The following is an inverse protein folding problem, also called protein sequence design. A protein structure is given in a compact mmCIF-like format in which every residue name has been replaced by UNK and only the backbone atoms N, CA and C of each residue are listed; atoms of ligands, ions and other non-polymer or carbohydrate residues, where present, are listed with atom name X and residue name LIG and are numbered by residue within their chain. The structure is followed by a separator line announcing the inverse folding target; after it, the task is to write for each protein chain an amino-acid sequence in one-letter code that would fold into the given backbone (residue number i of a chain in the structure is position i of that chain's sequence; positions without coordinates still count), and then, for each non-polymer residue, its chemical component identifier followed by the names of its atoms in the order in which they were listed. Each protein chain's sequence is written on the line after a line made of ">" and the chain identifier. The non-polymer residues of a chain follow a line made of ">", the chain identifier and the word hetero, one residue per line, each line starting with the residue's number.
data_IF_063340986049
#
_entry.id   IF_063340986049
#
_cell.length_a   1.000
_cell.length_b   1.000
_cell.length_c   1.000
_cell.angle_alpha   90.00
_cell.angle_beta   90.00
_cell.angle_gamma   90.00
#
_symmetry.space_group_name_H-M   'P 1'
#
loop_
_entity.id
_entity.type
_entity.pdbx_description
1 polymer ?
#
# COMPACT_ATOMS: atom_id res chain seq x y z
N UNK A 1 -32.17 -7.70 2.91
CA UNK A 1 -31.13 -7.05 3.61
C UNK A 1 -31.80 -7.43 4.92
N UNK A 2 -31.16 -7.61 6.14
CA UNK A 2 -31.63 -7.47 7.33
C UNK A 2 -31.83 -6.42 8.07
N UNK A 3 -32.24 -5.93 8.40
CA UNK A 3 -31.91 -4.45 9.24
C UNK A 3 -32.48 -4.75 10.72
N UNK A 4 -31.69 -4.49 11.85
CA UNK A 4 -31.23 -4.76 13.07
C UNK A 4 -31.09 -3.28 13.56
N UNK A 5 -31.66 -2.69 14.29
CA UNK A 5 -31.24 -1.27 15.19
C UNK A 5 -30.63 -0.30 14.15
N UNK A 6 -31.01 -0.27 13.31
CA UNK A 6 -30.58 0.74 11.56
C UNK A 6 -29.15 0.27 11.13
N UNK A 7 -28.85 -0.87 11.36
CA UNK A 7 -27.81 -1.37 10.96
C UNK A 7 -28.17 -2.28 9.66
N UNK A 8 -28.30 -2.15 8.49
CA UNK A 8 -27.99 -3.16 7.70
C UNK A 8 -26.86 -4.01 7.64
N UNK A 9 -27.87 -5.58 8.31
CA UNK A 9 -26.77 -6.43 8.34
C UNK A 9 -26.48 -7.24 6.99
N UNK A 10 -25.83 -7.78 6.60
CA UNK A 10 -25.50 -8.76 5.38
C UNK A 10 -26.51 -10.11 5.49
N UNK A 11 -27.02 -10.20 4.24
CA UNK A 11 -28.12 -11.75 4.43
C UNK A 11 -27.19 -12.90 4.48
N UNK A 12 -28.32 -13.60 5.34
CA UNK A 12 -27.75 -14.84 5.54
C UNK A 12 -27.29 -15.90 4.77
N UNK A 13 -27.99 -15.49 3.24
CA UNK A 13 -27.57 -16.50 2.21
C UNK A 13 -26.79 -15.97 1.28
N UNK A 14 -25.54 -15.35 1.69
CA UNK A 14 -24.73 -15.04 0.67
C UNK A 14 -23.57 -16.09 0.00
N UNK A 15 -23.40 -16.19 -1.18
CA UNK A 15 -22.75 -17.27 -1.74
C UNK A 15 -21.16 -16.90 -1.04
N UNK A 16 -20.58 -18.56 -1.19
CA UNK A 16 -19.65 -18.75 -0.44
C UNK A 16 -18.19 -17.99 -1.39
N UNK A 17 -17.88 -17.57 -2.50
CA UNK A 17 -17.46 -16.57 -3.06
C UNK A 17 -17.37 -15.10 -2.41
N UNK A 18 -18.54 -14.92 -2.42
CA UNK A 18 -18.94 -13.17 -1.81
C UNK A 18 -17.91 -13.45 -0.36
N UNK A 19 -18.24 -14.68 0.90
CA UNK A 19 -17.52 -14.60 2.28
C UNK A 19 -16.11 -14.35 1.74
N UNK A 20 -15.69 -15.20 0.88
CA UNK A 20 -14.14 -15.15 0.68
C UNK A 20 -13.36 -13.65 0.17
N UNK A 21 -14.28 -12.97 -0.84
CA UNK A 21 -13.90 -11.63 -1.19
C UNK A 21 -13.64 -10.79 0.19
N UNK A 22 -14.94 -10.79 1.07
CA UNK A 22 -14.85 -10.30 2.57
C UNK A 22 -13.96 -10.92 2.84
N UNK A 23 -13.85 -11.88 3.48
CA UNK A 23 -12.30 -12.19 4.27
C UNK A 23 -10.73 -11.60 3.53
N UNK A 24 -11.23 -11.76 2.60
CA UNK A 24 -10.09 -10.61 1.90
C UNK A 24 -10.15 -8.93 2.12
N UNK A 25 -10.99 -8.65 2.07
CA UNK A 25 -10.99 -7.33 2.63
C UNK A 25 -10.45 -7.16 4.01
N UNK A 26 -11.40 -8.02 4.73
CA UNK A 26 -10.87 -7.83 6.59
C UNK A 26 -9.53 -8.35 6.46
N UNK A 27 -8.87 -9.02 5.63
CA UNK A 27 -7.51 -9.39 5.76
C UNK A 27 -6.25 -8.68 5.76
N UNK A 28 -7.08 -7.52 4.83
CA UNK A 28 -6.24 -6.19 4.48
C UNK A 28 -6.28 -5.42 5.76
N UNK A 29 -7.48 -4.68 6.21
CA UNK A 29 -7.75 -4.30 7.37
C UNK A 29 -7.07 -4.45 8.57
N UNK A 30 -7.44 -6.18 8.87
CA UNK A 30 -6.54 -6.49 10.13
C UNK A 30 -5.02 -6.36 9.90
N UNK A 31 -4.16 -6.34 8.91
CA UNK A 31 -2.77 -6.70 9.02
C UNK A 31 -2.95 -4.89 8.86
N UNK A 32 -3.41 -4.13 8.24
CA UNK A 32 -2.70 -3.18 7.72
C UNK A 32 -2.92 -2.27 8.99
N UNK A 33 -4.36 -1.97 9.44
CA UNK A 33 -4.62 -0.94 10.43
C UNK A 33 -4.44 -1.72 12.13
N UNK A 34 -5.23 -2.66 12.62
CA UNK A 34 -5.37 -3.59 13.58
C UNK A 34 -4.64 -3.98 14.09
N UNK A 35 -3.65 -4.91 13.23
CA UNK A 35 -2.39 -5.64 14.19
C UNK A 35 -1.33 -4.89 14.57
N UNK A 36 -0.78 -3.43 13.72
CA UNK A 36 0.01 -2.69 13.79
C UNK A 36 -0.04 -2.24 15.32
N UNK A 37 -1.03 -1.76 15.78
CA UNK A 37 -1.57 -1.04 16.80
C UNK A 37 -1.60 -2.10 18.56
N UNK A 38 -2.02 -3.49 18.25
CA UNK A 38 -2.10 -4.68 18.95
C UNK A 38 -0.57 -5.15 19.21
N UNK A 39 0.47 -5.05 18.04
CA UNK A 39 2.23 -5.67 17.96
C UNK A 39 2.77 -4.23 18.82
N UNK A 40 2.36 -3.23 18.74
CA UNK A 40 3.10 -2.30 19.43
C UNK A 40 2.92 -2.51 20.79
N UNK A 41 1.88 -3.23 21.61
CA UNK A 41 2.01 -3.38 22.72
C UNK A 41 2.35 -4.94 23.25
N UNK A 42 2.26 -5.49 22.28
CA UNK A 42 3.23 -7.10 22.53
C UNK A 42 4.42 -7.12 23.18
N UNK A 43 5.53 -6.39 22.58
CA UNK A 43 6.69 -7.01 23.15
C UNK A 43 6.64 -6.24 24.37
N UNK A 44 6.14 -5.12 25.09
CA UNK A 44 6.30 -4.69 26.28
C UNK A 44 5.55 -5.77 27.34
N UNK A 45 4.02 -6.21 27.06
CA UNK A 45 4.33 -7.39 27.77
C UNK A 45 5.16 -8.77 27.87
N UNK A 46 5.42 -9.08 26.71
CA UNK A 46 6.41 -10.56 26.56
C UNK A 46 7.79 -10.32 27.47
N UNK A 47 8.18 -8.66 27.74
CA UNK A 47 9.66 -8.16 28.69
C UNK A 47 9.54 -8.95 29.72
N UNK A 48 8.14 -8.70 30.17
CA UNK A 48 8.21 -8.80 31.92
C UNK A 48 7.44 -10.51 31.94
N UNK A 49 7.35 -11.19 31.35
CA UNK A 49 7.26 -12.76 31.10
C UNK A 49 8.67 -13.45 31.14
N UNK A 50 7.86 -14.59 30.93
CA UNK A 50 9.36 -15.65 30.48
C UNK A 50 9.74 -16.00 29.18
N UNK A 51 8.54 -14.93 27.96
CA UNK A 51 9.55 -15.48 26.82
C UNK A 51 9.99 -13.64 26.25
N UNK A 52 10.26 -12.96 27.46
CA UNK A 52 11.35 -11.37 27.00
C UNK A 52 12.22 -12.10 26.00
N UNK A 53 13.30 -13.25 25.92
CA UNK A 53 13.86 -13.48 25.48
C UNK A 53 13.72 -13.40 23.26
N UNK A 54 12.49 -13.42 23.42
CA UNK A 54 12.16 -13.38 22.45
C UNK A 54 12.16 -11.86 21.77
N UNK A 55 11.81 -11.21 22.52
CA UNK A 55 12.02 -9.83 22.58
C UNK A 55 13.08 -9.38 21.96
N UNK A 56 14.16 -9.93 22.78
CA UNK A 56 15.83 -9.30 22.77
C UNK A 56 16.22 -9.97 21.64
N UNK A 57 16.23 -11.57 21.07
CA UNK A 57 16.23 -12.09 19.85
C UNK A 57 16.03 -11.11 18.46
N UNK A 58 14.41 -10.78 18.85
CA UNK A 58 13.45 -10.10 18.05
C UNK A 58 14.30 -8.64 17.51
N UNK A 59 14.98 -7.94 18.54
CA UNK A 59 15.68 -6.49 18.64
C UNK A 59 16.83 -6.64 18.29
N UNK A 60 17.43 -7.70 18.99
CA UNK A 60 18.99 -7.61 18.06
C UNK A 60 19.06 -8.08 16.43
N UNK A 61 17.94 -8.53 15.79
CA UNK A 61 17.85 -8.70 14.36
C UNK A 61 16.77 -7.90 13.79
N UNK A 62 16.20 -6.83 14.55
CA UNK A 62 15.66 -5.92 13.69
C UNK A 62 17.08 -4.80 13.89
N UNK A 63 18.02 -4.33 14.72
CA UNK A 63 18.95 -4.08 14.30
C UNK A 63 19.90 -4.05 13.74
N UNK A 64 20.08 -5.40 13.20
CA UNK A 64 21.04 -5.86 12.40
C UNK A 64 20.44 -5.53 10.84
N UNK A 65 18.93 -5.68 11.01
CA UNK A 65 18.03 -5.70 9.22
C UNK A 65 17.48 -4.27 9.73
N UNK A 66 17.93 -3.40 10.52
CA UNK A 66 17.38 -1.88 9.84
C UNK A 66 16.90 -1.51 9.11
N UNK A 67 18.12 -1.20 7.77
CA UNK A 67 18.13 -0.80 6.69
C UNK A 67 17.20 -1.54 5.59
N UNK A 68 16.35 -2.76 6.07
CA UNK A 68 16.00 -3.06 4.87
C UNK A 68 14.90 -2.75 4.15
N UNK A 69 13.81 -2.22 5.08
CA UNK A 69 12.89 -1.08 4.30
C UNK A 69 13.85 -0.58 2.86
N UNK A 70 14.59 0.22 3.31
CA UNK A 70 15.43 0.90 2.33
C UNK A 70 15.99 0.22 1.16
N UNK A 71 16.03 -0.74 1.25
CA UNK A 71 16.86 -1.80 -0.44
C UNK A 71 15.97 -2.92 -0.72
N UNK A 72 14.67 -3.18 -0.37
CA UNK A 72 13.97 -3.78 -1.04
C UNK A 72 14.13 -5.15 -0.58
N UNK A 73 14.76 -5.78 0.47
CA UNK A 73 15.76 -6.85 1.07
C UNK A 73 14.57 -8.10 0.60
N UNK A 74 13.29 -8.42 1.07
CA UNK A 74 12.49 -9.56 1.57
C UNK A 74 11.41 -10.02 0.17
N UNK A 75 11.37 -8.97 -1.09
CA UNK A 75 10.34 -9.43 -1.65
C UNK A 75 10.10 -10.81 -1.75
N UNK A 76 8.69 -11.20 -1.75
CA UNK A 76 8.63 -12.66 -1.74
C UNK A 76 7.43 -13.05 -2.48
N UNK A 77 7.73 -13.65 -3.60
CA UNK A 77 6.75 -14.12 -4.94
C UNK A 77 5.47 -14.94 -4.59
N UNK A 78 5.97 -15.95 -3.61
CA UNK A 78 5.19 -16.90 -3.04
C UNK A 78 4.21 -16.11 -1.74
N UNK A 79 4.27 -15.15 -0.94
CA UNK A 79 3.72 -14.73 -0.48
C UNK A 79 3.03 -13.57 -1.22
N UNK A 80 3.23 -13.06 -2.45
CA UNK A 80 2.64 -11.82 -2.92
C UNK A 80 1.60 -13.27 -3.67
N UNK A 81 1.57 -14.16 -4.10
CA UNK A 81 0.64 -15.50 -4.82
C UNK A 81 -0.46 -16.14 -4.25
N UNK A 82 -0.21 -15.51 -2.90
CA UNK A 82 -2.09 -16.60 -1.56
C UNK A 82 -2.73 -16.08 -2.31
N UNK A 83 -3.72 -16.91 -2.33
CA UNK A 83 -5.10 -16.82 -2.82
C UNK A 83 -5.62 -15.48 -1.76
N UNK A 84 -5.80 -15.43 -0.92
CA UNK A 84 -6.21 -14.09 -0.04
C UNK A 84 -6.33 -13.21 -0.54
N UNK A 85 -5.56 -12.58 -1.72
CA UNK A 85 -4.46 -11.35 -2.52
C UNK A 85 -5.97 -11.45 -4.05
N UNK A 86 -6.25 -12.66 -4.07
CA UNK A 86 -7.20 -13.09 -5.41
C UNK A 86 -8.60 -12.63 -4.84
N UNK A 87 -8.94 -12.74 -3.34
CA UNK A 87 -10.32 -12.71 -2.37
C UNK A 87 -10.18 -10.77 -2.42
N UNK A 88 -9.21 -10.44 -2.00
CA UNK A 88 -9.07 -8.48 -2.38
C UNK A 88 -9.32 -8.23 -3.25
N UNK A 89 -8.75 -8.55 -4.12
CA UNK A 89 -8.84 -8.13 -5.71
C UNK A 89 -10.19 -7.83 -6.29
N UNK A 90 -10.89 -9.40 -5.84
CA UNK A 90 -12.39 -9.15 -6.34
C UNK A 90 -13.46 -9.09 -5.51
N UNK A 91 -13.05 -8.19 -4.36
CA UNK A 91 -13.80 -7.63 -3.42
C UNK A 91 -14.13 -6.13 -4.00
N UNK A 92 -13.46 -5.83 -4.78
CA UNK A 92 -13.67 -4.05 -5.08
C UNK A 92 -13.01 -4.10 -6.96
N UNK A 93 -13.59 -5.67 -7.48
CA UNK A 93 -13.38 -6.22 -8.86
C UNK A 93 -12.23 -5.68 -9.50
N UNK A 94 -11.16 -5.24 -8.73
CA UNK A 94 -10.21 -4.20 -9.32
C UNK A 94 -9.13 -5.34 -10.52
N UNK A 95 -9.22 -4.09 -11.99
CA UNK A 95 -8.80 -4.79 -12.98
C UNK A 95 -7.26 -4.13 -13.01
N UNK A 96 -6.22 -4.59 -13.46
CA UNK A 96 -4.78 -3.95 -13.94
C UNK A 96 -4.93 -3.73 -15.48
N UNK A 97 -4.75 -2.17 -16.19
CA UNK A 97 -4.49 -2.52 -17.37
C UNK A 97 -3.35 -1.64 -17.86
N UNK A 98 -2.95 -2.86 -18.31
CA UNK A 98 -1.39 -2.31 -19.10
C UNK A 98 -1.80 -1.72 -20.56
N UNK A 99 -0.37 -0.72 -20.63
CA UNK A 99 -0.71 0.16 -22.26
C UNK A 99 0.40 0.32 -22.73
N UNK A 100 1.38 -0.78 -22.11
CA UNK A 100 2.92 -0.76 -22.69
C UNK A 100 3.54 -1.97 -22.41
N UNK A 101 4.39 -2.40 -22.83
CA UNK A 101 5.64 -3.42 -22.18
C UNK A 101 6.64 -2.62 -21.54
N UNK A 102 7.20 -3.71 -20.15
CA UNK A 102 8.23 -3.07 -19.68
C UNK A 102 9.14 -4.02 -20.17
N UNK A 103 10.80 -3.41 -20.60
CA UNK A 103 11.48 -3.63 -20.84
C UNK A 103 12.59 -4.36 -19.44
N UNK A 104 13.08 -5.81 -19.26
CA UNK A 104 13.56 -6.11 -18.14
C UNK A 104 15.23 -5.08 -18.35
N UNK A 105 15.33 -4.55 -19.09
CA UNK A 105 16.87 -3.83 -19.45
C UNK A 105 16.51 -2.36 -18.64
N UNK A 106 15.44 -1.65 -18.01
CA UNK A 106 15.44 -0.69 -17.43
C UNK A 106 14.69 -0.64 -16.18
N UNK A 107 15.08 0.56 -15.72
CA UNK A 107 14.08 0.73 -14.31
C UNK A 107 12.84 1.80 -14.52
N UNK A 108 11.74 2.08 -13.76
CA UNK A 108 10.84 2.38 -13.67
C UNK A 108 10.64 3.47 -12.14
N UNK A 109 10.41 4.85 -12.47
CA UNK A 109 9.72 5.24 -11.36
C UNK A 109 7.55 5.67 -11.96
N UNK A 110 6.95 4.74 -11.26
CA UNK A 110 6.06 4.78 -11.70
C UNK A 110 4.82 5.25 -10.74
N UNK A 111 4.42 6.92 -10.99
CA UNK A 111 3.63 7.55 -10.48
C UNK A 111 2.46 6.91 -10.18
N UNK A 112 1.67 6.95 -9.23
CA UNK A 112 0.12 6.33 -9.42
C UNK A 112 -0.68 7.04 -8.49
N UNK A 113 -1.87 6.95 -8.84
CA UNK A 113 -2.61 8.50 -8.62
C UNK A 113 -4.03 7.65 -8.98
N UNK A 114 -5.60 8.25 -8.00
CA UNK A 114 -5.59 8.82 -6.87
C UNK A 114 -4.82 7.97 -5.81
N UNK A 115 -4.15 9.21 -4.37
CA UNK A 115 -3.91 8.23 -3.38
C UNK A 115 -5.09 7.42 -2.30
N UNK A 116 -6.16 7.75 -2.67
CA UNK A 116 -7.38 7.47 -2.02
C UNK A 116 -7.14 7.45 -0.34
N UNK A 117 -7.77 7.41 0.48
CA UNK A 117 -7.22 7.21 1.77
C UNK A 117 -6.00 6.55 1.79
N UNK A 118 -6.42 5.50 1.68
CA UNK A 118 -5.03 4.30 2.08
C UNK A 118 -4.68 3.41 0.81
N UNK A 119 -4.91 4.00 -0.39
CA UNK A 119 -4.33 3.13 -1.53
C UNK A 119 -4.89 2.25 -1.77
N UNK A 120 -5.63 1.65 -1.81
CA UNK A 120 -5.91 -0.09 -1.42
C UNK A 120 -5.65 -0.49 -3.57
N UNK A 121 -5.91 0.13 -4.17
CA UNK A 121 -5.49 0.11 -5.62
C UNK A 121 -3.99 -0.19 -5.92
N UNK A 122 -3.39 0.67 -5.32
CA UNK A 122 -1.82 0.51 -5.07
C UNK A 122 -0.90 -0.89 -4.57
N UNK A 123 -1.89 -0.46 -3.16
CA UNK A 123 -1.34 -2.12 -2.82
C UNK A 123 -1.40 -3.49 -3.41
N UNK A 124 -2.57 -3.73 -3.76
CA UNK A 124 -3.27 -4.85 -4.48
C UNK A 124 -3.03 -5.02 -6.35
N UNK A 125 -2.43 -3.83 -7.15
CA UNK A 125 -1.53 -4.36 -7.81
C UNK A 125 -0.32 -4.21 -7.92
N UNK A 126 0.44 -3.74 -6.61
CA UNK A 126 1.47 -3.61 -7.00
C UNK A 126 2.46 -4.03 -5.60
N UNK A 127 1.12 -4.53 -4.48
CA UNK A 127 2.08 -5.44 -3.41
C UNK A 127 1.71 -6.90 -3.44
N UNK A 128 0.59 -6.85 -4.20
CA UNK A 128 0.21 -8.37 -4.50
C UNK A 128 0.00 -8.83 -6.03
N UNK A 129 -0.19 -10.10 -5.70
CA UNK A 129 -0.63 -10.75 -7.22
C UNK A 129 -2.02 -10.71 -7.54
N UNK A 130 -2.67 -10.20 -6.64
CA UNK A 130 -4.40 -10.35 -6.98
C UNK A 130 -4.27 -10.02 -8.05
N UNK A 131 -3.72 -9.23 -8.66
CA UNK A 131 -4.70 -8.47 -10.48
C UNK A 131 -3.64 -9.49 -11.08
N UNK A 132 -2.67 -9.99 -10.89
CA UNK A 132 -1.69 -10.95 -12.09
C UNK A 132 -0.77 -10.18 -12.42
N UNK A 133 -0.05 -9.37 -11.63
CA UNK A 133 0.91 -8.29 -11.67
C UNK A 133 2.55 -9.24 -12.08
N UNK A 134 2.93 -10.18 -11.83
CA UNK A 134 3.20 -10.94 -11.21
C UNK A 134 3.37 -12.22 -13.16
N UNK A 135 2.09 -12.25 -13.59
CA UNK A 135 2.15 -13.03 -15.18
C UNK A 135 2.56 -11.93 -15.97
N UNK A 136 1.63 -10.61 -15.92
CA UNK A 136 1.38 -9.38 -17.02
C UNK A 136 3.44 -9.31 -17.29
N UNK A 137 4.08 -8.61 -16.11
CA UNK A 137 5.06 -8.45 -16.35
C UNK A 137 6.01 -9.28 -15.55
N UNK A 138 6.67 -10.82 -16.16
CA UNK A 138 7.46 -11.98 -15.06
C UNK A 138 9.00 -11.45 -15.33
N UNK A 139 8.85 -10.16 -15.55
CA UNK A 139 10.68 -10.10 -15.56
C UNK A 139 10.70 -8.59 -14.41
N UNK A 140 9.39 -7.88 -14.21
CA UNK A 140 9.97 -6.72 -13.42
C UNK A 140 9.18 -6.61 -12.19
N UNK A 141 10.07 -6.52 -11.07
CA UNK A 141 10.36 -6.14 -9.48
C UNK A 141 9.35 -5.31 -9.40
N UNK A 142 8.24 -4.89 -8.87
CA UNK A 142 7.33 -4.04 -8.32
C UNK A 142 7.97 -4.02 -6.86
N UNK A 143 8.00 -2.67 -6.34
CA UNK A 143 8.12 -2.20 -4.97
C UNK A 143 7.44 -0.98 -4.51
N UNK A 144 5.91 -1.62 -3.66
CA UNK A 144 5.49 -0.40 -3.61
C UNK A 144 5.95 0.66 -2.16
N UNK A 145 6.06 1.90 -2.78
CA UNK A 145 6.38 2.90 -1.79
C UNK A 145 5.54 3.73 -0.58
N UNK A 146 5.92 3.33 0.47
CA UNK A 146 5.31 3.36 1.71
C UNK A 146 5.84 4.69 2.50
N UNK A 147 5.42 5.00 3.62
CA UNK A 147 5.27 5.75 4.70
C UNK A 147 6.83 4.67 5.54
N UNK A 148 7.46 5.55 6.36
CA UNK A 148 8.78 4.40 6.69
C UNK A 148 8.03 4.28 8.09
N UNK A 149 7.36 4.75 8.94
CA UNK A 149 6.81 4.62 10.21
C UNK A 149 5.57 3.12 10.32
N UNK A 150 5.60 2.77 8.36
CA UNK A 150 5.13 1.32 8.56
C UNK A 150 5.84 0.20 9.02
N UNK A 151 7.40 0.68 8.65
CA UNK A 151 8.39 -0.10 8.75
C UNK A 151 8.76 -0.05 10.35
N UNK A 152 8.27 0.97 11.67
CA UNK A 152 8.64 0.40 12.83
C UNK A 152 7.96 -0.34 13.62
N UNK A 153 6.59 -0.82 13.37
CA UNK A 153 5.77 -2.36 13.78
C UNK A 153 6.20 -3.22 13.98
N UNK A 154 6.55 -4.03 14.50
CA UNK A 154 6.71 -5.63 14.44
C UNK A 154 5.98 -6.22 13.80
N UNK A 155 6.08 -7.87 12.94
CA UNK A 155 5.33 -8.31 12.13
C UNK A 155 4.32 -7.49 10.97
N UNK A 156 4.00 -6.17 11.39
CA UNK A 156 3.57 -5.48 9.97
C UNK A 156 4.90 -4.83 9.54
N UNK A 157 6.05 -4.70 9.74
CA UNK A 157 7.17 -4.52 9.12
C UNK A 157 7.58 -6.06 8.28
N UNK A 158 7.79 -6.57 8.52
CA UNK A 158 7.96 -8.31 7.88
C UNK A 158 6.74 -8.29 6.73
N UNK A 159 5.76 -8.06 7.23
CA UNK A 159 4.25 -8.33 6.18
C UNK A 159 4.52 -7.18 5.31
N UNK A 160 5.08 -5.78 5.17
CA UNK A 160 5.40 -5.09 4.41
C UNK A 160 6.44 -5.27 3.70
N UNK A 161 7.63 -5.86 3.69
CA UNK A 161 8.74 -6.44 2.96
C UNK A 161 8.59 -7.32 2.73
N UNK A 162 8.05 -8.43 3.04
CA UNK A 162 7.54 -9.82 1.88
C UNK A 162 6.56 -9.56 0.94
N UNK A 163 5.63 -8.44 0.85
CA UNK A 163 5.05 -7.63 -0.03
C UNK A 163 6.06 -6.96 -1.06
N UNK A 164 7.63 -6.71 -0.62
CA UNK A 164 8.28 -5.68 -1.32
C UNK A 164 8.30 -4.32 -1.26
N UNK A 165 7.32 -3.93 -0.34
CA UNK A 165 7.25 -2.80 0.25
C UNK A 165 8.55 -2.05 0.59
N UNK A 166 8.57 -0.74 0.18
CA UNK A 166 9.55 -0.03 0.58
C UNK A 166 9.46 1.35 0.85
N UNK A 167 10.40 2.36 2.03
CA UNK A 167 9.89 3.32 2.57
C UNK A 167 10.34 4.12 1.09
N UNK A 168 9.53 5.28 1.45
CA UNK A 168 9.30 6.08 0.09
C UNK A 168 10.31 7.70 0.57
N UNK A 169 11.52 7.04 1.09
CA UNK A 169 12.49 8.52 0.86
C UNK A 169 13.57 8.34 -0.59
N UNK A 170 13.63 9.41 -0.33
CA UNK A 170 14.20 9.99 -1.85
C UNK A 170 15.85 8.52 -1.98
N UNK A 171 16.13 8.04 -0.74
CA UNK A 171 17.67 7.32 -0.37
C UNK A 171 16.99 5.74 -1.07
N UNK A 172 15.88 5.25 -0.49
CA UNK A 172 15.29 4.11 -0.67
C UNK A 172 15.42 4.28 -2.03
N UNK A 173 14.08 4.93 -2.64
CA UNK A 173 13.98 4.91 -4.40
C UNK A 173 15.54 5.05 -5.46
N UNK A 174 16.18 6.40 -4.97
CA UNK A 174 17.71 6.00 -5.69
C UNK A 174 17.93 4.82 -5.27
N UNK A 175 18.62 3.82 -4.48
CA UNK A 175 19.24 2.61 -4.02
C UNK A 175 18.61 1.28 -5.08
N UNK A 176 16.85 1.56 -5.31
CA UNK A 176 16.44 0.72 -6.27
C UNK A 176 16.41 1.31 -7.43
N UNK A 177 16.35 2.17 -8.22
CA UNK A 177 16.45 2.11 -9.25
C UNK A 177 17.28 3.09 -10.09
N UNK A 178 18.54 2.88 -9.27
CA UNK A 178 20.17 3.05 -9.97
C UNK A 178 20.89 1.58 -9.21
N UNK A 179 19.85 0.44 -8.81
CA UNK A 179 20.72 -0.72 -8.63
C UNK A 179 20.59 -1.70 -9.60
N UNK A 180 20.02 -2.90 -9.52
CA UNK A 180 19.72 -3.93 -10.77
C UNK A 180 18.54 -3.62 -11.65
N UNK A 181 18.56 -3.50 -13.35
CA UNK A 181 17.75 -4.05 -13.85
C UNK A 181 16.62 -4.51 -13.68
N UNK A 182 15.11 -4.11 -14.01
CA UNK A 182 14.29 -4.78 -14.35
C UNK A 182 13.15 -4.52 -13.03
N UNK A 183 13.12 -3.34 -12.23
CA UNK A 183 12.73 -2.75 -11.15
C UNK A 183 11.66 -1.70 -11.41
N UNK A 184 10.84 -1.88 -10.84
CA UNK A 184 9.78 -0.75 -10.50
C UNK A 184 9.23 0.06 -9.08
N UNK A 185 9.97 1.25 -8.93
CA UNK A 185 9.35 1.68 -7.77
C UNK A 185 8.19 2.37 -8.19
N UNK A 186 6.58 2.39 -7.08
CA UNK A 186 5.19 3.04 -7.18
C UNK A 186 5.54 3.86 -6.33
N UNK A 187 5.49 4.86 -6.14
CA UNK A 187 4.77 5.85 -5.71
C UNK A 187 3.90 6.34 -5.73
N UNK A 188 2.64 6.76 -4.97
CA UNK A 188 1.80 7.61 -4.73
C UNK A 188 1.83 8.75 -4.44
N UNK A 189 1.75 9.65 -5.43
CA UNK A 189 2.73 11.13 -5.34
C UNK A 189 1.75 12.00 -4.74
N UNK A 190 0.65 11.62 -4.57
CA UNK A 190 -0.68 12.46 -3.73
C UNK A 190 -0.15 12.86 -2.48
N UNK A 191 0.29 11.33 -1.79
CA UNK A 191 0.58 11.20 -0.09
C UNK A 191 -1.08 12.07 0.72
N UNK A 192 -0.30 12.28 1.64
CA UNK A 192 -1.44 12.66 2.96
C UNK A 192 -2.24 13.68 1.97
N UNK A 193 -1.41 14.89 1.88
CA UNK A 193 -2.80 15.73 1.24
C UNK A 193 -3.74 15.45 0.19
N UNK A 194 -3.28 14.75 -0.76
CA UNK A 194 -4.39 14.29 -1.58
C UNK A 194 -5.34 13.18 -0.93
N UNK A 195 -4.91 12.16 -0.13
CA UNK A 195 -5.81 11.68 0.92
C UNK A 195 -7.00 12.48 1.76
N UNK A 196 -6.15 13.54 2.18
CA UNK A 196 -6.80 14.87 2.77
C UNK A 196 -8.50 14.70 1.42
N UNK A 197 -8.45 15.03 0.26
CA UNK A 197 -8.88 15.46 -0.95
C UNK A 197 -10.17 14.19 -1.17
N UNK A 198 -9.88 12.95 -0.73
CA UNK A 198 -10.22 11.92 -1.76
C UNK A 198 -11.94 12.04 -1.22
N UNK A 199 -12.71 12.32 -1.63
CA UNK A 199 -13.87 12.31 -1.73
C UNK A 199 -14.70 11.56 -2.82
N UNK A 200 -15.72 10.41 -3.06
CA UNK A 200 -16.36 10.27 -4.04
C UNK A 200 -16.98 10.93 -4.75
N UNK A 201 -16.98 10.61 -6.65
CA UNK A 201 -16.87 11.20 -7.17
C UNK A 201 -16.07 12.78 -7.66
N UNK A 202 -14.87 12.71 -6.89
CA UNK A 202 -14.09 13.73 -6.80
C UNK A 202 -12.50 12.98 -7.23
N UNK A 203 -11.75 13.90 -8.11
CA UNK A 203 -10.48 13.13 -8.18
C UNK A 203 -9.63 14.37 -8.16
N UNK A 204 -9.43 14.93 -7.14
CA UNK A 204 -8.47 16.08 -6.74
C UNK A 204 -7.40 15.47 -6.61
N UNK A 205 -5.98 16.09 -7.80
CA UNK A 205 -4.61 15.72 -7.72
C UNK A 205 -3.64 15.95 -6.80
N UNK A 206 -2.72 15.94 -5.99
CA UNK A 206 -1.89 16.46 -5.40
C UNK A 206 -0.52 16.45 -6.17
N UNK A 207 -0.49 16.46 -7.36
CA UNK A 207 0.83 16.63 -8.49
C UNK A 207 1.35 18.03 -9.18
N UNK A 208 0.95 18.92 -9.02
CA UNK A 208 1.11 20.50 -9.99
C UNK A 208 2.39 20.83 -9.04
N UNK A 209 2.50 21.18 -7.92
CA UNK A 209 4.07 21.17 -7.23
C UNK A 209 4.41 19.77 -6.91
N UNK A 210 4.47 18.68 -7.12
CA UNK A 210 5.12 17.93 -6.56
C UNK A 210 6.35 17.28 -7.92
N UNK A 211 6.92 17.93 -8.40
CA UNK A 211 7.71 17.94 -9.04
C UNK A 211 9.78 16.64 -8.44
N UNK A 212 9.35 16.40 -7.24
CA UNK A 212 10.60 15.75 -7.15
C UNK A 212 10.53 14.16 -7.57
N UNK A 213 9.70 13.61 -7.61
CA UNK A 213 10.14 12.11 -8.46
C UNK A 213 10.31 12.56 -9.79
N UNK A 214 9.42 13.38 -10.41
CA UNK A 214 10.29 13.52 -11.83
C UNK A 214 12.05 14.05 -11.63
N UNK A 215 12.06 14.68 -11.09
CA UNK A 215 13.38 15.02 -10.62
C UNK A 215 14.55 13.97 -10.59
N UNK A 216 13.64 13.06 -9.42
CA UNK A 216 14.53 11.89 -9.16
C UNK A 216 15.03 10.88 -10.84
N UNK A 217 13.45 10.27 -11.39
CA UNK A 217 13.53 9.93 -12.70
C UNK A 217 14.59 10.41 -13.33
N UNK A 218 14.80 11.58 -13.47
CA UNK A 218 16.01 12.45 -14.54
C UNK A 218 17.27 12.07 -13.75
N UNK A 219 17.54 12.02 -12.53
CA UNK A 219 19.01 11.91 -11.94
C UNK A 219 19.45 10.06 -11.86
N UNK A 220 18.21 9.78 -11.96
CA UNK A 220 18.61 7.62 -11.70
C UNK A 220 18.87 7.46 -13.37
N UNK A 221 18.06 7.77 -14.17
CA UNK A 221 18.03 7.05 -15.53
C UNK A 221 16.26 6.48 -15.48
N UNK A 222 15.79 6.69 -14.48
CA UNK A 222 14.49 5.59 -14.39
C UNK A 222 13.21 6.10 -15.50
N UNK A 223 12.80 5.37 -15.97
CA UNK A 223 11.57 5.75 -17.32
C UNK A 223 10.29 6.17 -16.42
N UNK A 224 10.08 7.02 -16.68
CA UNK A 224 8.61 8.02 -15.52
C UNK A 224 7.50 7.16 -15.95
N UNK A 225 6.54 6.38 -15.57
CA UNK A 225 5.13 6.08 -16.13
C UNK A 225 4.54 6.58 -15.06
N UNK A 226 3.35 7.05 -15.80
CA UNK A 226 2.05 7.52 -15.21
C UNK A 226 1.21 6.17 -14.85
N UNK A 227 0.34 5.78 -13.98
CA UNK A 227 -0.53 5.06 -13.40
C UNK A 227 -2.04 5.62 -12.79
N UNK A 228 -2.63 5.55 -13.21
CA UNK A 228 -4.40 6.07 -12.80
C UNK A 228 -5.33 5.01 -12.30
N UNK A 229 -5.68 5.15 -11.10
CA UNK A 229 -6.51 4.20 -10.54
C UNK A 229 -8.18 4.88 -10.39
N UNK A 230 -9.28 3.92 -11.33
CA UNK A 230 -10.78 4.64 -11.12
C UNK A 230 -11.16 3.90 -10.43
N UNK A 231 -11.87 4.82 -9.32
CA UNK A 231 -13.01 4.06 -8.38
C UNK A 231 -12.02 4.12 -7.13
N UNK A 232 -10.57 5.13 -7.05
CA UNK A 232 -10.53 4.39 -5.69
C UNK A 232 -11.07 5.81 -4.43
N UNK A 233 -11.09 6.72 -4.99
CA UNK A 233 -11.77 7.59 -4.08
C UNK A 233 -13.42 7.46 -3.88
N UNK A 234 -14.17 6.55 -4.32
CA UNK A 234 -15.30 6.28 -3.93
C UNK A 234 -15.41 5.20 -2.86
N UNK A 235 -14.08 4.42 -2.47
CA UNK A 235 -14.36 3.53 -1.79
C UNK A 235 -14.69 3.84 -0.42
N UNK A 236 -14.26 4.93 0.14
CA UNK A 236 -14.65 5.59 1.38
C UNK A 236 -14.94 6.73 1.28
N UNK A 237 -16.49 7.25 2.58
CA UNK A 237 -17.07 8.35 2.77
C UNK A 237 -16.18 9.30 3.82
N UNK A 238 -15.49 10.42 3.57
CA UNK A 238 -14.73 11.19 4.42
C UNK A 238 -15.67 12.05 4.97
N UNK A 239 -15.93 12.65 6.63
CA UNK A 239 -16.43 13.07 7.45
C UNK A 239 -15.65 14.61 7.00
N UNK A 240 -16.40 15.38 6.28
CA UNK A 240 -15.73 16.66 6.43
C UNK A 240 -16.37 17.46 7.24
N UNK A 241 -15.00 17.96 8.54
CA UNK A 241 -15.80 19.29 9.84
C UNK A 241 -15.80 20.63 8.73
N UNK A 242 -16.82 20.74 7.99
CA UNK A 242 -17.03 22.30 7.62
C UNK A 242 -16.61 23.02 8.47
N UNK A 243 -15.46 23.67 8.59
CA UNK A 243 -15.10 24.78 9.74
C UNK A 243 -15.99 25.81 9.25
N UNK A 244 -17.13 26.14 9.96
CA UNK A 244 -17.95 27.34 9.96
C UNK A 244 -17.03 28.66 9.66
N UNK A 245 -16.12 28.90 9.41
CA UNK A 245 -15.28 30.50 10.04
C UNK A 245 -15.51 30.50 8.36
N UNK A 246 -15.25 30.01 6.85
CA UNK A 246 -15.27 30.51 5.78
C UNK A 246 -16.58 30.47 5.00
N UNK A 247 -17.39 31.25 5.78
CA UNK A 247 -19.02 30.99 5.49
C UNK A 247 -18.92 32.37 5.63
N UNK A 248 -18.38 33.55 6.61
CA UNK A 248 -18.69 34.56 7.25
C UNK A 248 -17.51 35.55 6.11
N UNK A 249 -16.62 34.83 5.04
CA UNK A 249 -16.10 36.24 4.65
C UNK A 249 -16.81 36.36 3.08
N UNK A 250 -18.46 36.28 2.99
CA UNK A 250 -18.87 36.33 1.35
C UNK A 250 -20.28 37.49 2.26
N UNK A 251 -19.93 38.12 3.34
CA UNK A 251 -20.72 39.37 3.52
C UNK A 251 -19.87 40.42 3.29
#
# INVERSE_FOLDING_TARGET
>A
MTQLLGIDFAPLNIPWERRLQTLGAIHFVMLSLILPVLTMLLPIYLFFSRLWPLVVAYSVWLYYDWDSPKRGAYRSTWFMRQRIHDWYANYFPVKLHKTAELSPDENYLIGSHPHGIISMSAFVNFATNGTGILEMFPKIDFHLCTLVGQFYTPVRREWGLLHGMIDCSRESLTHILTGKKGKACVLVIGGAEEALDAHPGHHILTIHKRKGFIRLALMTGAQLIPCYSFGENEIYDQVIFVNRYNQLSDF
#
